data_IF_570366285823
#
_entry.id   IF_570366285823
#
_cell.length_a   1.000
_cell.length_b   1.000
_cell.length_c   1.000
_cell.angle_alpha   90.00
_cell.angle_beta   90.00
_cell.angle_gamma   90.00
#
_symmetry.space_group_name_H-M   'P 1'
#
loop_
_entity.id
_entity.type
_entity.pdbx_description
1 polymer ?
#
# COMPACT_ATOMS: atom_id res chain seq x y z
N UNK A 1 12.23 -15.72 12.15
CA UNK A 1 10.74 -16.33 12.86
C UNK A 1 9.56 -15.46 12.42
N UNK A 2 10.12 -14.15 12.39
CA UNK A 2 9.14 -13.19 12.33
C UNK A 2 9.02 -12.14 11.13
N UNK A 3 10.25 -12.47 10.39
CA UNK A 3 9.87 -11.74 8.97
C UNK A 3 8.87 -11.87 7.84
N UNK A 4 8.15 -12.56 7.88
CA UNK A 4 6.90 -13.03 6.88
C UNK A 4 5.53 -12.84 6.71
N UNK A 5 5.02 -11.57 8.18
CA UNK A 5 3.68 -11.20 7.96
C UNK A 5 3.21 -10.86 7.40
N UNK A 6 4.07 -10.30 6.35
CA UNK A 6 3.83 -9.14 5.47
C UNK A 6 4.36 -9.24 4.04
N UNK A 7 4.05 -10.83 4.14
CA UNK A 7 4.47 -11.40 2.35
C UNK A 7 3.47 -11.43 1.97
N UNK A 8 2.72 -10.90 0.81
CA UNK A 8 1.86 -11.15 -0.51
C UNK A 8 0.88 -10.56 0.48
N UNK A 9 1.02 -9.39 -0.29
CA UNK A 9 0.15 -7.73 0.05
C UNK A 9 -0.32 -7.26 -1.14
N UNK A 10 -1.37 -6.20 -1.27
CA UNK A 10 -1.50 -5.44 -2.35
C UNK A 10 -1.67 -3.79 -1.40
N UNK A 11 -0.95 -3.11 -2.19
CA UNK A 11 -1.13 -1.78 -2.00
C UNK A 11 -2.20 -1.34 -2.96
N UNK A 12 -3.29 -0.23 -2.61
CA UNK A 12 -4.39 0.22 -2.97
C UNK A 12 -4.10 1.64 -2.97
N UNK A 13 -4.18 2.79 -4.09
CA UNK A 13 -5.08 4.22 -3.65
C UNK A 13 -5.76 4.75 -4.59
N UNK A 14 -7.08 5.20 -3.83
CA UNK A 14 -8.34 5.58 -4.42
C UNK A 14 -8.76 7.27 -3.86
N UNK A 15 -9.84 7.54 -4.85
CA UNK A 15 -10.39 8.94 -4.31
C UNK A 15 -11.83 8.04 -3.62
N UNK A 16 -11.91 6.85 -3.76
CA UNK A 16 -13.45 6.56 -3.39
C UNK A 16 -13.52 5.95 -2.12
N UNK A 17 -13.82 5.55 -1.36
CA UNK A 17 -13.87 4.78 -0.28
C UNK A 17 -14.04 3.37 0.01
N UNK A 18 -14.91 2.84 -1.44
CA UNK A 18 -15.20 1.18 -1.53
C UNK A 18 -14.09 0.97 -2.81
N UNK A 19 -12.78 1.67 -3.10
CA UNK A 19 -12.30 1.18 -3.64
C UNK A 19 -12.66 0.49 -5.38
N UNK A 20 -13.85 1.03 -5.40
CA UNK A 20 -13.92 0.65 -6.86
C UNK A 20 -13.22 1.12 -7.90
N UNK A 21 -12.73 2.59 -7.77
CA UNK A 21 -11.28 2.83 -9.11
C UNK A 21 -10.16 2.61 -8.02
N UNK A 22 -8.91 2.92 -8.50
CA UNK A 22 -7.83 2.53 -8.11
C UNK A 22 -6.87 3.74 -8.75
N UNK A 23 -6.54 4.63 -8.36
CA UNK A 23 -5.81 5.76 -8.57
C UNK A 23 -3.95 5.44 -9.01
N UNK A 24 -3.57 4.04 -8.26
CA UNK A 24 -2.76 3.39 -7.62
C UNK A 24 -3.46 2.14 -7.01
N UNK A 25 -2.35 0.54 -7.56
CA UNK A 25 -2.62 -0.42 -7.31
C UNK A 25 -1.46 -1.86 -7.54
N UNK A 26 -0.58 -2.09 -6.43
CA UNK A 26 0.42 -3.02 -7.32
C UNK A 26 0.04 -4.26 -5.74
N UNK A 27 0.35 -5.54 -5.82
CA UNK A 27 0.76 -6.76 -5.67
C UNK A 27 2.59 -6.93 -5.03
N UNK A 28 2.52 -7.32 -4.22
CA UNK A 28 3.59 -7.53 -3.71
C UNK A 28 3.83 -8.52 -2.45
N UNK A 29 4.67 -9.47 -3.41
CA UNK A 29 4.66 -10.86 -3.13
C UNK A 29 6.02 -11.61 -1.87
N UNK A 30 6.52 -10.45 -1.72
CA UNK A 30 7.68 -10.43 -0.79
C UNK A 30 7.71 -9.28 0.35
N UNK A 31 8.24 -9.67 1.54
CA UNK A 31 8.14 -8.64 2.64
C UNK A 31 9.44 -7.24 2.28
N UNK A 32 8.89 -6.17 3.06
CA UNK A 32 9.36 -5.18 2.95
C UNK A 32 11.09 -5.27 3.69
N UNK A 33 12.22 -5.45 3.64
CA UNK A 33 13.12 -5.06 4.48
C UNK A 33 14.05 -3.80 3.75
N UNK A 34 14.87 -3.48 5.00
CA UNK A 34 13.77 -3.11 6.46
C UNK A 34 12.06 -2.14 5.84
N UNK A 35 12.23 -1.29 4.61
CA UNK A 35 11.20 -0.94 4.08
C UNK A 35 11.04 -0.55 2.91
N UNK A 36 10.01 -0.16 2.23
CA UNK A 36 9.51 -0.83 1.15
C UNK A 36 8.71 0.82 1.02
N UNK A 37 9.29 1.50 -0.04
CA UNK A 37 8.88 3.06 -0.97
C UNK A 37 7.87 2.77 -1.55
N UNK A 38 6.89 2.96 -1.74
CA UNK A 38 6.08 2.89 -3.50
C UNK A 38 5.99 4.18 -3.69
N UNK A 39 6.78 4.72 -4.76
CA UNK A 39 6.69 5.97 -5.99
C UNK A 39 5.48 5.98 -6.58
N UNK A 40 4.68 7.10 -6.49
CA UNK A 40 3.17 7.09 -7.28
C UNK A 40 4.07 7.53 -8.62
N UNK A 41 4.58 7.53 -9.50
CA UNK A 41 4.72 7.58 -10.92
C UNK A 41 3.65 8.22 -11.48
N UNK A 42 3.29 9.50 -11.16
CA UNK A 42 2.94 10.14 -11.95
C UNK A 42 2.97 12.07 -11.69
N UNK A 43 3.05 13.19 -12.21
CA UNK A 43 2.63 14.25 -11.82
C UNK A 43 0.79 14.46 -12.03
N UNK A 44 0.13 14.87 -10.73
CA UNK A 44 -1.14 15.19 -10.39
C UNK A 44 -1.85 13.46 -10.22
N UNK A 45 -1.04 12.33 -9.67
CA UNK A 45 -1.54 11.53 -8.91
C UNK A 45 -2.16 11.75 -8.03
N UNK A 46 -3.49 11.79 -7.33
CA UNK A 46 -4.28 12.11 -6.35
C UNK A 46 -5.01 11.09 -5.98
N UNK A 47 -5.24 10.99 -4.30
CA UNK A 47 -5.65 9.56 -3.45
C UNK A 47 -6.17 10.46 -2.14
N UNK A 48 -7.48 9.80 -1.71
CA UNK A 48 -8.05 10.15 -0.03
C UNK A 48 -7.56 8.87 0.13
N UNK A 49 -7.87 7.62 -0.12
CA UNK A 49 -7.55 6.53 0.94
C UNK A 49 -6.50 5.48 0.36
N UNK A 50 -5.91 5.08 1.34
CA UNK A 50 -4.93 4.03 1.00
C UNK A 50 -5.21 2.82 1.78
N UNK A 51 -5.30 1.98 1.10
CA UNK A 51 -5.52 0.45 1.60
C UNK A 51 -4.40 -0.70 1.48
N UNK A 52 -3.94 -1.24 2.53
CA UNK A 52 -2.74 -2.23 2.45
C UNK A 52 -3.61 -3.26 3.05
N UNK A 53 -3.50 -4.41 2.17
CA UNK A 53 -4.47 -6.03 2.68
C UNK A 53 -3.70 -6.76 1.93
N UNK A 54 -3.43 -8.41 2.75
CA UNK A 54 -3.14 -9.30 2.58
C UNK A 54 -3.80 -9.85 1.43
N UNK A 55 -2.82 -10.78 0.55
CA UNK A 55 -3.74 -11.46 -0.30
C UNK A 55 -4.04 -12.81 0.11
N UNK A 56 -3.63 -13.02 1.06
CA UNK A 56 -3.73 -14.36 1.94
C UNK A 56 -4.78 -14.13 3.27
N UNK A 57 -5.28 -14.91 3.83
CA UNK A 57 -6.18 -15.10 5.03
C UNK A 57 -5.20 -15.19 5.96
N UNK A 58 -4.56 -14.18 6.73
CA UNK A 58 -3.97 -13.76 8.00
C UNK A 58 -3.85 -12.28 8.49
N UNK A 59 -3.18 -12.21 9.76
CA UNK A 59 -3.16 -11.34 10.63
C UNK A 59 -2.35 -10.34 9.73
N UNK A 60 -2.79 -9.22 9.17
CA UNK A 60 -2.11 -7.98 8.85
C UNK A 60 -1.59 -7.06 10.76
N UNK A 61 -0.09 -6.83 10.18
CA UNK A 61 0.66 -6.04 10.98
C UNK A 61 1.66 -5.23 10.36
N UNK A 62 1.38 -3.76 10.67
CA UNK A 62 2.28 -2.82 10.29
C UNK A 62 2.94 -1.53 11.27
N UNK A 63 4.09 -1.42 10.80
CA UNK A 63 4.62 -0.82 12.22
C UNK A 63 4.95 -0.08 12.05
N UNK A 64 4.62 0.82 10.96
CA UNK A 64 4.29 2.50 10.73
C UNK A 64 4.09 2.25 9.08
N UNK A 65 3.28 3.39 8.67
CA UNK A 65 2.85 4.07 7.33
C UNK A 65 3.00 4.99 7.00
N UNK A 66 3.86 5.72 6.76
CA UNK A 66 4.10 7.09 6.48
C UNK A 66 3.35 7.51 4.95
N UNK A 67 3.06 8.26 4.95
CA UNK A 67 1.96 9.40 3.51
C UNK A 67 2.41 10.65 3.58
N UNK A 68 3.66 10.67 2.53
CA UNK A 68 4.26 11.85 1.96
C UNK A 68 3.57 12.41 0.51
N UNK A 69 3.13 13.32 1.10
CA UNK A 69 2.27 14.24 -0.34
C UNK A 69 3.53 15.46 -0.40
N UNK A 70 2.90 16.58 -1.76
CA UNK A 70 2.59 17.88 -2.11
C UNK A 70 1.77 18.58 -2.10
N UNK A 71 1.41 19.64 -1.34
CA UNK A 71 0.47 20.35 -1.98
C UNK A 71 0.70 20.96 -3.07
N UNK A 72 -0.29 21.17 -4.20
CA UNK A 72 -0.43 21.34 -5.16
C UNK A 72 -1.03 23.00 -5.66
#
# INVERSE_FOLDING_TARGET
MLCNRLSNYQVSISNKADFSTHTYQQDFHVAPNPKKIIQLDASGKQGRYVRIQLLDKNYLSLAEVQVMGVDL
#
